data_IF_376724286054
#
_entry.id   IF_376724286054
#
_cell.length_a   1.000
_cell.length_b   1.000
_cell.length_c   1.000
_cell.angle_alpha   90.00
_cell.angle_beta   90.00
_cell.angle_gamma   90.00
#
_symmetry.space_group_name_H-M   'P 1'
#
loop_
_entity.id
_entity.type
_entity.pdbx_description
1 polymer ?
#
# COMPACT_ATOMS: atom_id res chain seq x y z
N UNK A 1 19.34 12.31 8.62
CA UNK A 1 18.19 11.82 8.75
C UNK A 1 16.81 12.75 8.92
N UNK A 2 16.06 13.09 8.16
CA UNK A 2 15.03 13.86 8.20
C UNK A 2 13.61 13.03 8.70
N UNK A 3 13.37 13.39 10.58
CA UNK A 3 12.10 12.68 10.92
C UNK A 3 11.34 13.35 10.29
N UNK A 4 11.08 14.62 9.92
CA UNK A 4 9.87 15.18 9.52
C UNK A 4 9.42 15.13 8.24
N UNK A 5 9.75 14.27 8.04
CA UNK A 5 8.97 14.07 6.42
C UNK A 5 7.58 13.49 6.62
N UNK A 6 6.86 13.85 6.03
CA UNK A 6 5.09 13.41 6.23
C UNK A 6 4.81 13.42 4.44
N UNK A 7 4.59 12.15 4.09
CA UNK A 7 4.17 11.71 2.67
C UNK A 7 2.59 12.34 2.57
N UNK A 8 2.17 13.02 1.53
CA UNK A 8 0.86 12.77 1.51
C UNK A 8 0.07 11.76 1.04
N UNK A 9 -0.86 11.98 1.02
CA UNK A 9 -1.94 10.85 1.11
C UNK A 9 -1.74 10.07 -0.45
N UNK A 10 -1.47 11.32 -1.03
CA UNK A 10 -1.24 10.72 -2.57
C UNK A 10 -0.03 9.94 -2.90
N UNK A 11 1.18 10.37 -1.82
CA UNK A 11 2.35 9.74 -2.09
C UNK A 11 2.15 8.67 -1.28
N UNK A 12 1.42 8.72 -0.60
CA UNK A 12 1.45 7.25 0.02
C UNK A 12 0.52 5.90 -0.17
N UNK A 13 -0.35 6.56 -0.77
CA UNK A 13 -0.92 5.77 -1.99
C UNK A 13 -0.23 4.89 -3.13
N UNK A 14 0.44 6.00 -3.56
CA UNK A 14 1.36 5.57 -4.84
C UNK A 14 2.76 4.71 -4.62
N UNK A 15 3.34 4.92 -2.67
CA UNK A 15 3.57 3.80 -2.64
C UNK A 15 3.34 2.51 -2.17
N UNK A 16 2.24 2.64 -2.44
CA UNK A 16 1.80 1.06 -1.82
C UNK A 16 1.41 -0.07 -2.99
N UNK A 17 1.07 1.20 -4.01
CA UNK A 17 0.87 0.76 -5.44
C UNK A 17 2.13 0.33 -6.21
N UNK A 18 3.16 0.54 -5.81
CA UNK A 18 4.43 0.05 -6.15
C UNK A 18 5.28 -1.06 -5.80
N UNK A 19 4.98 -1.49 -4.42
CA UNK A 19 4.66 -2.54 -3.44
C UNK A 19 3.89 -3.61 -3.78
N UNK A 20 2.68 -3.16 -4.32
CA UNK A 20 1.64 -4.00 -5.14
C UNK A 20 2.52 -4.62 -6.42
N UNK A 21 3.16 -3.63 -7.23
CA UNK A 21 3.64 -4.20 -8.19
C UNK A 21 4.58 -4.88 -7.53
N UNK A 22 5.81 -4.79 -7.09
CA UNK A 22 6.71 -5.49 -6.75
C UNK A 22 6.02 -6.92 -5.89
N UNK A 23 5.32 -7.16 -5.54
CA UNK A 23 4.43 -8.23 -5.25
C UNK A 23 3.95 -9.06 -6.22
N UNK A 24 3.66 -8.42 -7.32
CA UNK A 24 3.54 -8.98 -8.50
C UNK A 24 4.70 -9.74 -8.95
N UNK A 25 5.85 -9.32 -9.04
CA UNK A 25 6.94 -9.36 -9.68
C UNK A 25 7.26 -10.79 -9.30
N UNK A 26 7.51 -10.66 -7.80
CA UNK A 26 7.81 -11.88 -7.31
C UNK A 26 6.62 -12.65 -7.02
N UNK A 27 6.00 -12.26 -7.39
CA UNK A 27 4.78 -13.84 -7.66
C UNK A 27 4.61 -14.29 -9.03
N UNK A 28 5.17 -13.61 -9.74
CA UNK A 28 5.41 -14.56 -11.36
C UNK A 28 6.68 -14.71 -11.32
N UNK A 29 8.10 -14.69 -10.52
CA UNK A 29 8.84 -14.90 -10.86
C UNK A 29 9.54 -16.40 -9.52
N UNK A 30 8.28 -16.87 -8.70
CA UNK A 30 8.34 -17.61 -8.48
C UNK A 30 8.93 -17.92 -6.47
N UNK A 31 8.96 -16.69 -6.23
CA UNK A 31 9.90 -16.16 -5.34
C UNK A 31 9.04 -16.38 -4.52
N UNK A 32 7.60 -16.21 -4.71
CA UNK A 32 6.87 -16.41 -3.40
C UNK A 32 5.66 -17.74 -3.44
N UNK A 33 5.36 -18.29 -2.08
CA UNK A 33 4.11 -19.12 -2.50
C UNK A 33 3.09 -18.28 -2.74
N UNK A 34 1.78 -19.07 -2.95
CA UNK A 34 0.32 -18.68 -2.76
C UNK A 34 -0.17 -17.87 -2.09
N UNK A 35 0.21 -18.96 -0.36
CA UNK A 35 0.00 -18.33 0.63
C UNK A 35 0.32 -16.91 1.40
N UNK A 36 1.89 -16.80 0.74
CA UNK A 36 2.73 -15.26 1.13
C UNK A 36 1.95 -14.13 -0.15
N UNK A 37 1.45 -14.66 -1.75
CA UNK A 37 1.30 -13.42 -2.79
C UNK A 37 -0.34 -13.28 -1.85
N UNK A 38 -1.19 -14.54 -1.28
CA UNK A 38 -2.70 -14.13 -0.43
C UNK A 38 -2.20 -12.89 0.51
N UNK A 39 -1.38 -13.52 1.54
CA UNK A 39 -0.88 -12.53 2.56
C UNK A 39 -0.59 -10.95 2.30
N UNK A 40 0.33 -10.77 1.44
CA UNK A 40 0.88 -9.79 0.83
C UNK A 40 -0.24 -9.05 0.24
N UNK A 41 -1.71 -9.54 -0.38
CA UNK A 41 -2.53 -8.86 -0.96
C UNK A 41 -3.65 -8.37 -0.26
N UNK A 42 -3.37 -9.14 1.42
CA UNK A 42 -4.65 -8.87 1.75
C UNK A 42 -3.75 -7.50 3.12
N UNK A 43 -2.79 -7.89 2.77
CA UNK A 43 -1.98 -6.32 4.00
C UNK A 43 -2.05 -5.22 2.92
N UNK A 44 -2.06 -5.27 2.10
CA UNK A 44 -1.33 -4.16 0.67
C UNK A 44 -3.04 -3.29 0.84
N UNK A 45 -4.00 -4.17 0.81
CA UNK A 45 -5.10 -3.94 0.58
C UNK A 45 -5.90 -2.90 1.88
N UNK A 46 -5.47 -3.85 2.90
CA UNK A 46 -5.88 -2.95 4.18
C UNK A 46 -5.24 -1.92 4.63
N UNK A 47 -4.23 -1.31 4.34
CA UNK A 47 -3.11 -0.26 4.38
C UNK A 47 -3.83 0.69 3.14
N UNK A 48 -4.37 0.26 2.01
CA UNK A 48 -4.97 1.36 1.38
C UNK A 48 -6.33 1.51 1.89
N UNK A 49 -7.29 0.75 2.26
CA UNK A 49 -8.62 1.25 2.68
C UNK A 49 -8.10 2.16 4.01
N UNK A 50 -6.80 1.40 4.82
CA UNK A 50 -6.40 2.61 6.12
C UNK A 50 -6.05 3.88 5.95
N UNK A 51 -5.56 3.76 4.28
CA UNK A 51 -4.81 5.80 4.05
C UNK A 51 -6.16 6.09 3.74
N UNK A 52 -7.15 5.30 3.07
CA UNK A 52 -8.22 6.10 2.69
C UNK A 52 -9.04 6.95 3.81
N UNK A 53 -9.22 5.47 4.65
CA UNK A 53 -10.31 6.23 5.78
C UNK A 53 -9.40 7.02 6.54
N UNK A 54 -8.31 7.49 6.48
CA UNK A 54 -7.63 8.66 7.19
C UNK A 54 -7.62 10.03 6.71
N UNK A 55 -8.36 9.93 5.02
CA UNK A 55 -8.18 11.09 4.84
C UNK A 55 -9.67 12.03 5.42
N UNK A 56 -9.08 13.88 5.34
CA UNK A 56 -10.04 14.15 5.94
C UNK A 56 -10.97 14.00 4.78
N UNK A 57 -12.20 14.26 5.57
CA UNK A 57 -13.43 14.56 4.96
C UNK A 57 -13.78 15.91 4.97
N UNK A 58 -13.43 16.91 3.94
CA UNK A 58 -13.61 18.44 3.95
C UNK A 58 -14.54 18.28 3.17
N UNK A 59 -15.13 17.63 2.08
CA UNK A 59 -16.39 17.99 1.49
C UNK A 59 -17.84 17.30 2.19
N UNK A 60 -17.11 16.74 3.54
CA UNK A 60 -18.13 16.34 4.11
C UNK A 60 -18.90 17.85 5.33
N UNK A 61 -18.37 18.52 5.13
CA UNK A 61 -18.83 19.84 5.50
C UNK A 61 -19.96 20.66 5.46
#
# INVERSE_FOLDING_TARGET
MNNNYRPTIDEALESVEKLDSIVDMLDYSGALSTDEVDEACVALTTIKLYIQSSVPRAEGL
#
